data_IF_445560813004
#
_entry.id   IF_445560813004
#
_cell.length_a   1.000
_cell.length_b   1.000
_cell.length_c   1.000
_cell.angle_alpha   90.00
_cell.angle_beta   90.00
_cell.angle_gamma   90.00
#
_symmetry.space_group_name_H-M   'P 1'
#
loop_
_entity.id
_entity.type
_entity.pdbx_description
1 polymer ?
#
# COMPACT_ATOMS: atom_id res chain seq x y z
N UNK A 1 -55.20 20.90 -5.78
CA UNK A 1 -53.40 20.21 -5.70
C UNK A 1 -53.40 18.92 -6.08
N UNK A 2 -52.24 18.96 -6.86
CA UNK A 2 -51.55 17.45 -7.55
C UNK A 2 -50.30 17.34 -7.08
N UNK A 3 -51.02 16.09 -6.16
CA UNK A 3 -50.40 15.25 -5.17
C UNK A 3 -48.97 14.96 -5.96
N UNK A 4 -47.92 15.22 -6.45
CA UNK A 4 -46.86 14.71 -6.93
C UNK A 4 -46.03 12.97 -6.29
N UNK A 5 -46.65 12.04 -6.60
CA UNK A 5 -45.89 11.13 -6.31
C UNK A 5 -44.11 10.98 -6.30
N UNK A 6 -43.15 11.01 -5.46
CA UNK A 6 -42.05 11.16 -5.15
C UNK A 6 -41.40 9.95 -6.48
N UNK A 7 -40.60 10.33 -7.01
CA UNK A 7 -40.05 9.66 -8.21
C UNK A 7 -38.95 9.05 -7.41
N UNK A 8 -38.93 7.56 -7.36
CA UNK A 8 -38.30 6.49 -6.88
C UNK A 8 -36.91 6.10 -7.95
N UNK A 9 -35.91 7.06 -7.56
CA UNK A 9 -34.09 7.24 -7.90
C UNK A 9 -34.20 5.18 -8.07
N UNK A 10 -33.61 4.81 -9.18
CA UNK A 10 -32.43 3.52 -9.26
C UNK A 10 -31.99 3.21 -8.37
N UNK A 11 -32.16 2.31 -6.88
CA UNK A 11 -30.83 2.02 -6.21
C UNK A 11 -29.63 2.22 -7.06
N UNK A 12 -29.03 2.76 -6.31
CA UNK A 12 -27.45 2.96 -7.09
C UNK A 12 -26.55 1.24 -7.15
N UNK A 13 -25.77 0.82 -8.09
CA UNK A 13 -25.45 -0.65 -7.55
C UNK A 13 -24.57 -0.64 -6.81
N UNK A 14 -24.73 -1.65 -5.47
CA UNK A 14 -24.08 -1.39 -4.52
C UNK A 14 -22.82 -2.26 -5.04
N UNK A 15 -21.66 -1.18 -5.22
CA UNK A 15 -20.84 -1.89 -5.45
C UNK A 15 -20.07 -3.29 -4.61
N UNK A 16 -18.96 -4.02 -5.21
CA UNK A 16 -18.23 -5.00 -4.60
C UNK A 16 -17.40 -4.93 -3.22
N UNK A 17 -17.85 -5.50 -2.07
CA UNK A 17 -16.84 -5.00 -1.16
C UNK A 17 -15.84 -5.22 -0.67
N UNK A 18 -14.60 -5.10 -0.74
CA UNK A 18 -13.20 -5.13 -0.23
C UNK A 18 -12.26 -4.51 1.04
N UNK A 19 -12.40 -5.36 1.85
CA UNK A 19 -12.00 -5.31 3.39
C UNK A 19 -10.87 -6.00 3.45
N UNK A 20 -9.46 -5.93 3.63
CA UNK A 20 -8.18 -6.24 4.11
C UNK A 20 -7.87 -6.00 5.82
N UNK A 21 -7.94 -7.36 6.22
CA UNK A 21 -7.44 -6.96 7.64
C UNK A 21 -6.22 -7.42 7.98
N UNK A 22 -4.88 -7.40 8.14
CA UNK A 22 -3.45 -7.75 8.62
C UNK A 22 -3.39 -7.84 9.64
N UNK A 23 -3.67 -9.80 10.05
CA UNK A 23 -3.47 -10.38 11.61
C UNK A 23 -3.21 -11.50 11.25
N UNK A 24 -2.51 -12.24 12.46
CA UNK A 24 -2.56 -13.71 11.71
C UNK A 24 -2.85 -14.59 11.42
N UNK A 25 -4.21 -13.73 11.41
CA UNK A 25 -5.41 -14.59 10.36
C UNK A 25 -6.02 -14.16 9.85
N UNK A 26 -5.89 -13.94 8.57
CA UNK A 26 -6.66 -12.67 7.65
C UNK A 26 -8.04 -12.99 7.53
N UNK A 27 -9.28 -11.84 7.57
CA UNK A 27 -10.67 -12.61 7.67
C UNK A 27 -10.82 -11.40 6.50
N UNK A 28 -11.18 -11.47 5.60
CA UNK A 28 -12.31 -11.12 4.73
C UNK A 28 -13.44 -10.61 5.09
N UNK A 29 -13.86 -9.16 5.06
CA UNK A 29 -14.99 -8.85 5.42
C UNK A 29 -15.56 -7.88 4.20
N UNK A 30 -17.39 -8.32 4.06
CA UNK A 30 -17.93 -7.67 3.39
C UNK A 30 -18.78 -6.53 4.20
N UNK A 31 -18.14 -5.42 3.98
CA UNK A 31 -18.93 -3.60 5.06
C UNK A 31 -20.38 -3.93 4.07
N UNK A 32 -20.60 -4.47 3.14
CA UNK A 32 -21.99 -4.24 2.92
C UNK A 32 -23.11 -5.59 3.31
N UNK A 33 -22.38 -6.75 4.04
CA UNK A 33 -23.39 -7.58 4.58
C UNK A 33 -23.30 -8.61 5.84
N UNK A 34 -21.84 -7.50 6.34
CA UNK A 34 -21.14 -8.26 7.56
C UNK A 34 -20.87 -9.75 7.26
N UNK A 35 -20.57 -10.10 5.98
CA UNK A 35 -20.21 -11.52 6.20
C UNK A 35 -18.58 -11.80 5.94
N UNK A 36 -18.27 -12.91 6.64
CA UNK A 36 -16.77 -13.27 6.99
C UNK A 36 -16.35 -14.45 6.05
N UNK A 37 -15.45 -14.44 5.56
CA UNK A 37 -14.42 -15.08 4.56
C UNK A 37 -13.37 -15.82 5.38
N UNK A 38 -13.06 -16.42 6.16
CA UNK A 38 -11.51 -17.26 7.00
C UNK A 38 -10.71 -17.40 5.50
N UNK A 39 -9.57 -16.52 5.35
CA UNK A 39 -8.47 -16.95 4.88
C UNK A 39 -7.25 -17.55 5.17
N UNK A 40 -6.99 -17.90 4.77
CA UNK A 40 -4.98 -18.80 4.71
C UNK A 40 -4.03 -17.42 5.04
N UNK A 41 -3.51 -16.58 5.80
CA UNK A 41 -3.01 -15.34 5.56
C UNK A 41 -1.63 -15.65 4.94
N UNK A 42 -1.41 -16.84 4.55
CA UNK A 42 0.06 -16.78 3.89
C UNK A 42 -0.78 -16.81 2.27
N UNK A 43 -2.10 -17.15 1.67
CA UNK A 43 -2.52 -17.00 0.31
C UNK A 43 -2.05 -15.38 0.01
N UNK A 44 -2.89 -14.65 1.18
CA UNK A 44 -2.78 -13.23 1.28
C UNK A 44 -1.50 -12.51 1.36
N UNK A 45 -0.55 -13.06 1.80
CA UNK A 45 1.00 -12.27 2.34
C UNK A 45 2.09 -12.73 0.47
N UNK A 46 1.67 -14.19 0.12
CA UNK A 46 2.65 -14.51 -0.79
C UNK A 46 2.01 -13.98 -2.27
N UNK A 47 0.84 -13.34 -2.45
CA UNK A 47 0.24 -13.06 -3.50
C UNK A 47 -0.19 -11.05 -3.59
N UNK A 48 0.45 -10.24 -3.47
CA UNK A 48 -0.41 -9.22 -3.49
C UNK A 48 -0.43 -8.61 -4.59
N UNK A 49 -0.57 -9.70 -5.97
CA UNK A 49 -1.60 -9.61 -7.15
C UNK A 49 -2.64 -10.40 -7.26
N UNK A 50 -3.22 -10.47 -6.32
CA UNK A 50 -5.00 -11.27 -6.11
C UNK A 50 -5.93 -10.33 -5.40
N UNK A 51 -6.88 -9.69 -6.04
CA UNK A 51 -8.01 -9.35 -5.79
C UNK A 51 -8.94 -10.00 -5.05
N UNK A 52 -9.93 -10.55 -4.13
CA UNK A 52 -10.78 -10.82 -3.30
C UNK A 52 -12.04 -9.97 -3.65
N UNK A 53 -13.29 -10.21 -3.91
CA UNK A 53 -14.35 -9.72 -4.39
C UNK A 53 -15.70 -10.96 -4.15
N UNK A 54 -16.50 -9.95 -3.65
CA UNK A 54 -18.24 -10.84 -3.53
C UNK A 54 -19.30 -9.43 -3.76
N UNK A 55 -20.27 -10.06 -4.72
CA UNK A 55 -20.52 -8.87 -5.30
C UNK A 55 -22.36 -9.43 -4.60
N UNK A 56 -23.02 -8.54 -3.84
CA UNK A 56 -23.92 -7.81 -3.04
C UNK A 56 -25.38 -8.14 -3.95
N UNK A 57 -25.59 -9.22 -3.74
CA UNK A 57 -26.86 -9.34 -4.43
C UNK A 57 -28.26 -8.12 -4.26
N UNK A 58 -28.26 -7.12 -4.72
CA UNK A 58 -29.38 -6.24 -4.28
C UNK A 58 -30.88 -6.74 -4.65
N UNK A 59 -31.34 -7.64 -3.68
CA UNK A 59 -32.82 -7.87 -4.13
C UNK A 59 -33.19 -8.90 -3.09
N UNK A 60 -34.30 -8.70 -2.06
CA UNK A 60 -35.43 -9.59 -1.33
C UNK A 60 -35.04 -10.17 0.05
N UNK A 61 -36.07 -9.30 0.54
CA UNK A 61 -36.71 -9.76 2.07
C UNK A 61 -36.54 -11.53 2.12
N UNK A 62 -35.53 -12.14 2.39
CA UNK A 62 -35.61 -13.46 3.24
C UNK A 62 -34.68 -13.23 4.26
N UNK A 63 -35.41 -13.11 5.50
CA UNK A 63 -34.22 -13.70 6.86
C UNK A 63 -33.00 -14.59 6.45
N UNK A 64 -32.12 -13.88 6.77
CA UNK A 64 -31.19 -14.53 6.56
C UNK A 64 -30.13 -14.84 5.36
N UNK A 65 -28.91 -14.08 5.04
CA UNK A 65 -28.51 -14.35 3.81
C UNK A 65 -28.10 -15.62 3.75
N UNK A 66 -28.06 -16.41 2.73
CA UNK A 66 -27.62 -17.73 2.45
C UNK A 66 -26.13 -17.44 2.46
N UNK A 67 -25.37 -18.16 2.74
CA UNK A 67 -23.72 -18.11 3.30
C UNK A 67 -22.88 -18.36 2.31
N UNK A 68 -23.44 -17.87 0.75
CA UNK A 68 -23.34 -18.61 -0.18
C UNK A 68 -22.67 -17.57 -1.40
N UNK A 69 -23.00 -16.13 -1.02
CA UNK A 69 -22.28 -15.05 -1.81
C UNK A 69 -20.88 -15.18 -2.15
N UNK A 70 -20.70 -15.73 -3.35
CA UNK A 70 -19.34 -16.37 -3.39
C UNK A 70 -18.36 -15.59 -4.14
N UNK A 71 -17.38 -15.56 -2.87
CA UNK A 71 -16.05 -14.58 -3.01
C UNK A 71 -15.49 -14.91 -3.96
N UNK A 72 -15.45 -14.05 -5.13
CA UNK A 72 -14.58 -14.59 -6.20
C UNK A 72 -13.04 -13.68 -6.23
N UNK A 73 -12.05 -14.58 -6.80
CA UNK A 73 -10.86 -14.25 -6.80
C UNK A 73 -10.22 -14.06 -8.19
N UNK A 74 -9.60 -12.68 -8.54
CA UNK A 74 -8.80 -12.43 -9.37
C UNK A 74 -7.27 -11.82 -9.36
N UNK A 75 -6.45 -13.22 -10.07
CA UNK A 75 -5.23 -12.61 -10.67
C UNK A 75 -5.02 -11.41 -11.54
N UNK A 76 -4.23 -10.41 -11.19
CA UNK A 76 -4.13 -9.39 -11.84
C UNK A 76 -2.37 -9.25 -12.27
N UNK A 77 -2.42 -8.28 -12.68
CA UNK A 77 -0.88 -7.80 -13.27
C UNK A 77 -0.76 -6.43 -13.65
N UNK A 78 -0.12 -5.25 -13.09
CA UNK A 78 -0.07 -4.24 -13.30
C UNK A 78 1.82 -3.70 -14.05
N UNK A 79 2.25 -4.63 -14.17
CA UNK A 79 3.82 -4.85 -14.44
C UNK A 79 4.84 -4.35 -12.95
N UNK A 80 5.77 -3.95 -13.74
CA UNK A 80 6.82 -3.21 -13.01
C UNK A 80 7.71 -1.96 -13.21
N UNK A 81 8.17 -1.73 -12.43
CA UNK A 81 9.16 -0.72 -12.73
C UNK A 81 10.75 -0.74 -12.28
N UNK A 82 11.50 -0.62 -12.60
CA UNK A 82 13.25 -0.71 -12.36
C UNK A 82 13.01 0.86 -11.29
N UNK A 83 13.25 0.06 -9.81
CA UNK A 83 13.42 1.45 -8.88
C UNK A 83 15.12 1.49 -8.70
N UNK A 84 15.89 2.83 -8.95
CA UNK A 84 17.16 2.99 -8.08
C UNK A 84 17.37 2.68 -7.00
N UNK A 85 18.08 1.76 -6.60
CA UNK A 85 18.81 1.45 -5.12
C UNK A 85 20.12 1.81 -4.94
N UNK A 86 20.65 1.54 -3.87
CA UNK A 86 22.03 1.15 -3.32
C UNK A 86 22.60 -0.15 -4.11
N UNK A 87 23.47 0.23 -5.34
CA UNK A 87 24.29 -1.09 -6.12
C UNK A 87 23.29 -1.04 -7.11
N UNK A 88 22.51 -0.57 -7.76
CA UNK A 88 22.17 -0.77 -8.89
C UNK A 88 20.44 -0.58 -9.35
N UNK A 89 19.85 -1.91 -10.01
CA UNK A 89 18.52 -1.39 -9.99
C UNK A 89 17.91 -2.67 -9.43
N UNK A 90 16.74 -2.43 -8.67
CA UNK A 90 15.88 -3.25 -8.24
C UNK A 90 14.59 -3.51 -9.25
N UNK A 91 13.87 -4.71 -9.35
CA UNK A 91 12.64 -4.42 -10.17
C UNK A 91 11.10 -4.67 -9.20
N UNK A 92 10.94 -3.60 -8.86
CA UNK A 92 9.12 -3.55 -8.32
C UNK A 92 8.48 -3.90 -8.80
N UNK A 93 7.47 -4.85 -8.77
CA UNK A 93 6.32 -5.26 -9.22
C UNK A 93 5.29 -3.77 -8.69
N UNK A 94 4.33 -3.54 -9.47
CA UNK A 94 2.98 -3.06 -9.15
C UNK A 94 1.92 -3.68 -8.79
N UNK A 95 1.21 -2.86 -7.45
CA UNK A 95 0.28 -4.02 -6.55
C UNK A 95 -0.81 -2.53 -6.43
N UNK A 96 -2.13 -3.04 -6.46
CA UNK A 96 -2.70 -2.01 -5.70
C UNK A 96 -2.46 -1.96 -4.29
N UNK A 97 -3.13 -0.28 -4.12
CA UNK A 97 -2.47 -0.47 -2.56
C UNK A 97 -3.76 1.49 -2.26
N UNK A 98 -4.37 1.21 -1.69
CA UNK A 98 -5.11 2.36 -0.83
C UNK A 98 -6.14 2.15 -2.72
N UNK A 99 -7.04 1.15 -2.18
CA UNK A 99 -8.09 1.51 -3.31
C UNK A 99 -9.17 2.08 -2.74
N UNK A 100 -9.75 2.82 -3.44
CA UNK A 100 -11.17 3.92 -2.65
C UNK A 100 -12.38 3.92 -4.08
N UNK A 101 -13.22 3.46 -3.11
CA UNK A 101 -14.50 3.75 -4.09
C UNK A 101 -14.89 5.22 -4.44
N UNK A 102 -15.83 5.80 -5.25
CA UNK A 102 -15.78 6.66 -6.02
C UNK A 102 -17.08 6.64 -6.84
N UNK A 103 -17.67 7.25 -7.60
CA UNK A 103 -18.83 7.27 -8.50
C UNK A 103 -18.80 5.77 -9.38
N UNK A 104 -18.99 4.48 -8.08
CA UNK A 104 -19.42 3.44 -8.91
C UNK A 104 -18.07 2.73 -9.72
N UNK A 105 -16.67 3.46 -9.25
CA UNK A 105 -15.62 2.10 -9.41
C UNK A 105 -14.80 2.83 -8.05
N UNK A 106 -13.39 1.50 -8.46
CA UNK A 106 -12.35 1.66 -7.26
C UNK A 106 -11.58 2.64 -8.31
N UNK A 107 -10.65 3.30 -7.46
CA UNK A 107 -9.44 4.44 -7.95
C UNK A 107 -8.64 3.67 -6.88
N UNK A 108 -7.07 3.72 -7.26
CA UNK A 108 -6.02 3.58 -6.93
C UNK A 108 -4.95 3.94 -7.27
N UNK A 109 -4.06 4.42 -6.52
CA UNK A 109 -2.57 5.56 -7.04
C UNK A 109 -1.79 4.09 -7.76
N UNK A 110 -1.29 4.56 -8.87
CA UNK A 110 -0.56 4.07 -9.93
C UNK A 110 0.89 4.68 -10.11
N UNK A 111 0.73 6.01 -10.91
CA UNK A 111 1.73 6.60 -11.05
C UNK A 111 2.15 8.12 -10.80
N UNK A 112 2.63 8.79 -10.78
CA UNK A 112 2.44 10.32 -10.77
C UNK A 112 1.94 11.13 -11.76
N UNK A 113 1.60 10.58 -12.64
CA UNK A 113 1.10 10.47 -14.36
C UNK A 113 0.04 10.00 -14.56
N UNK A 114 -0.43 9.29 -13.92
CA UNK A 114 -1.48 7.78 -14.52
C UNK A 114 -2.29 7.38 -12.93
N UNK A 115 -3.76 7.58 -12.67
CA UNK A 115 -4.17 6.94 -11.97
C UNK A 115 -5.05 5.22 -12.30
N UNK A 116 -4.36 4.52 -11.53
CA UNK A 116 -5.58 3.27 -11.60
C UNK A 116 -7.28 3.24 -11.14
N UNK A 117 -7.38 2.56 -12.16
CA UNK A 117 -9.25 2.34 -11.92
C UNK A 117 -9.48 0.85 -12.20
N UNK A 118 -10.48 0.34 -10.93
CA UNK A 118 -11.34 -0.79 -11.01
C UNK A 118 -12.28 -1.02 -11.39
N UNK A 119 -13.33 -1.19 -12.49
CA UNK A 119 -14.30 -1.24 -12.79
C UNK A 119 -15.06 -2.98 -12.79
N UNK A 120 -15.98 -3.09 -11.80
CA UNK A 120 -17.02 -4.63 -11.60
C UNK A 120 -17.84 -4.76 -12.76
N UNK A 121 -17.31 -5.20 -13.51
CA UNK A 121 -18.70 -6.12 -14.58
C UNK A 121 -18.32 -6.75 -15.57
N UNK A 122 -18.86 -8.32 -15.26
CA UNK A 122 -18.89 -8.56 -14.03
C UNK A 122 -17.79 -8.92 -13.14
N UNK A 123 -16.65 -9.09 -13.92
CA UNK A 123 -15.54 -9.38 -13.34
C UNK A 123 -14.51 -7.93 -12.78
N UNK A 124 -13.41 -8.18 -12.47
CA UNK A 124 -12.95 -6.73 -11.91
C UNK A 124 -12.01 -6.30 -13.60
N UNK A 125 -11.99 -5.14 -14.07
CA UNK A 125 -11.20 -5.13 -15.20
C UNK A 125 -10.37 -3.61 -14.60
N UNK A 126 -8.97 -3.86 -14.99
CA UNK A 126 -8.15 -2.86 -14.89
C UNK A 126 -7.73 -2.08 -15.78
N UNK A 127 -7.92 -0.52 -15.47
CA UNK A 127 -7.42 0.78 -16.75
C UNK A 127 -6.77 1.71 -15.65
N UNK A 128 -6.00 2.97 -16.60
CA UNK A 128 -5.85 4.17 -16.26
C UNK A 128 -6.27 5.22 -16.51
N UNK A 129 -6.15 5.93 -15.94
CA UNK A 129 -6.78 7.54 -16.32
C UNK A 129 -5.69 8.30 -16.53
N UNK A 130 -5.13 8.54 -17.21
CA UNK A 130 -3.86 9.90 -17.45
C UNK A 130 -3.95 11.04 -16.43
N UNK A 131 -3.31 11.31 -15.84
CA UNK A 131 -3.34 12.77 -15.34
C UNK A 131 -1.85 13.76 -15.30
N UNK A 132 -2.08 14.60 -15.09
CA UNK A 132 -1.02 15.61 -14.35
C UNK A 132 -0.58 15.43 -13.30
N UNK A 133 1.03 15.44 -13.43
CA UNK A 133 1.62 15.43 -12.06
C UNK A 133 0.71 16.45 -10.76
N UNK A 134 1.35 16.34 -9.92
CA UNK A 134 1.30 17.31 -8.23
C UNK A 134 2.32 17.83 -8.66
N UNK A 135 1.94 19.75 -8.76
CA UNK A 135 3.10 20.38 -9.06
C UNK A 135 3.25 20.63 -7.70
N UNK A 136 4.66 20.84 -7.27
CA UNK A 136 5.22 21.37 -5.75
C UNK A 136 6.29 22.48 -5.96
N UNK A 137 6.02 23.29 -6.64
CA UNK A 137 6.69 24.43 -7.69
C UNK A 137 6.36 25.70 -6.61
N UNK A 138 5.73 25.89 -5.70
CA UNK A 138 5.47 26.89 -5.15
C UNK A 138 5.74 26.76 -3.63
N UNK A 139 6.74 25.78 -3.40
CA UNK A 139 6.88 25.39 -1.75
C UNK A 139 8.39 24.55 -1.45
N UNK A 140 8.87 24.42 -2.43
CA UNK A 140 10.26 23.20 -2.73
C UNK A 140 11.21 23.73 -3.62
N UNK A 141 12.15 24.76 -2.89
CA UNK A 141 13.32 24.69 -3.24
C UNK A 141 14.14 23.65 -4.22
N UNK A 142 14.76 24.62 -5.54
CA UNK A 142 14.64 23.58 -6.84
C UNK A 142 15.57 22.38 -6.92
N UNK A 143 16.27 22.97 -5.60
CA UNK A 143 17.34 21.78 -5.48
C UNK A 143 17.98 21.23 -4.67
N UNK A 144 16.97 20.74 -3.89
CA UNK A 144 16.29 19.57 -2.79
C UNK A 144 15.86 18.68 -3.24
N UNK A 145 16.29 17.55 -3.55
CA UNK A 145 15.95 16.23 -4.28
C UNK A 145 14.49 15.69 -2.94
N UNK A 146 13.74 15.80 -3.74
CA UNK A 146 12.18 14.81 -3.17
C UNK A 146 12.22 13.70 -3.90
N UNK A 147 12.30 12.74 -3.07
CA UNK A 147 12.21 11.10 -3.27
C UNK A 147 11.03 10.63 -3.24
N UNK A 148 10.76 10.98 -1.90
CA UNK A 148 9.56 10.51 -0.93
C UNK A 148 8.47 11.28 -0.55
N UNK A 149 7.43 10.49 -0.99
CA UNK A 149 5.95 10.53 -0.66
C UNK A 149 5.11 9.81 0.01
N UNK A 150 4.30 10.16 0.77
CA UNK A 150 2.90 8.76 1.34
C UNK A 150 1.94 9.40 0.64
N UNK A 151 1.11 8.97 0.15
CA UNK A 151 -0.07 8.90 -0.63
C UNK A 151 -1.64 8.59 -0.08
N UNK A 152 -2.22 8.92 -0.16
CA UNK A 152 -3.28 8.54 0.49
C UNK A 152 -4.47 9.10 -0.32
N UNK A 153 -5.21 7.50 -0.61
CA UNK A 153 -6.48 8.03 -1.72
C UNK A 153 -7.86 7.95 -0.92
N UNK A 154 -8.82 8.94 -0.88
CA UNK A 154 -9.56 8.80 -0.18
C UNK A 154 -10.98 9.65 -0.78
N UNK A 155 -12.63 9.17 -0.13
CA UNK A 155 -13.26 9.65 -0.98
C UNK A 155 -14.14 10.90 0.22
N UNK A 156 -14.06 12.02 -0.45
CA UNK A 156 -14.90 12.85 0.17
C UNK A 156 -16.66 13.84 -0.04
N UNK A 157 -17.72 13.54 0.06
CA UNK A 157 -18.98 14.28 -0.42
C UNK A 157 -19.18 13.65 -2.24
N UNK A 158 -18.41 11.98 -2.25
CA UNK A 158 -18.95 11.61 -2.97
C UNK A 158 -17.54 11.87 -4.56
N UNK A 159 -16.69 13.10 -3.66
CA UNK A 159 -15.52 13.41 -4.90
C UNK A 159 -14.20 12.44 -4.43
N UNK A 160 -13.18 12.16 -5.31
CA UNK A 160 -11.65 11.00 -5.01
C UNK A 160 -10.97 12.63 -4.35
N UNK A 161 -10.16 12.53 -3.68
CA UNK A 161 -9.20 13.10 -2.86
C UNK A 161 -8.04 12.18 -3.21
N UNK A 162 -6.99 12.92 -3.48
CA UNK A 162 -5.42 12.68 -2.40
C UNK A 162 -4.70 12.98 -1.71
N UNK A 163 -4.69 12.95 -0.51
CA UNK A 163 -3.47 13.19 0.39
C UNK A 163 -2.20 13.06 0.61
N UNK A 164 -1.34 14.13 0.11
CA UNK A 164 0.31 13.69 0.30
C UNK A 164 0.82 14.34 1.23
N UNK A 165 1.47 13.78 2.16
CA UNK A 165 2.77 13.69 2.99
C UNK A 165 4.03 13.45 2.44
N UNK A 166 4.67 14.88 1.70
CA UNK A 166 6.27 14.87 1.02
C UNK A 166 7.33 15.00 2.20
N UNK A 167 8.41 14.19 2.06
CA UNK A 167 9.35 14.44 3.04
C UNK A 167 10.55 14.82 2.26
N UNK A 168 11.67 15.15 3.30
CA UNK A 168 13.18 16.01 2.36
C UNK A 168 13.66 14.44 2.24
N UNK A 169 13.93 14.22 0.73
CA UNK A 169 14.87 13.33 0.37
C UNK A 169 14.44 11.75 0.66
N UNK A 170 15.00 11.04 1.79
CA UNK A 170 14.76 9.39 2.13
C UNK A 170 14.32 10.02 3.61
N UNK A 171 14.35 11.23 4.10
CA UNK A 171 13.90 11.46 5.99
C UNK A 171 12.90 11.74 6.36
N UNK A 172 11.87 10.24 6.19
CA UNK A 172 10.62 10.26 6.74
C UNK A 172 10.43 11.27 7.84
N UNK A 173 11.00 11.74 8.21
CA UNK A 173 10.87 12.16 9.96
C UNK A 173 10.72 13.67 9.94
N UNK A 174 11.00 14.30 8.22
CA UNK A 174 11.21 15.57 8.12
C UNK A 174 10.45 16.13 7.22
N UNK A 175 8.96 16.06 7.68
CA UNK A 175 8.04 16.54 6.70
C UNK A 175 8.17 18.09 5.93
N UNK A 176 8.26 18.16 4.78
CA UNK A 176 8.24 19.49 3.61
C UNK A 176 7.24 20.16 3.59
N UNK A 177 6.15 19.46 3.12
CA UNK A 177 4.40 20.12 2.33
C UNK A 177 3.48 18.86 2.74
N UNK A 178 2.46 19.42 2.91
CA UNK A 178 1.27 18.43 3.26
C UNK A 178 0.33 19.12 2.16
N UNK A 179 -0.61 18.06 1.29
CA UNK A 179 -1.10 18.88 0.10
C UNK A 179 -2.37 17.89 0.27
N UNK A 180 -3.66 18.57 -0.04
CA UNK A 180 -4.88 17.63 -0.38
C UNK A 180 -5.40 18.10 -1.74
N UNK A 181 -5.48 17.04 -2.46
CA UNK A 181 -5.73 17.53 -3.83
C UNK A 181 -7.33 16.25 -4.30
N UNK A 182 -8.02 16.91 -4.82
CA UNK A 182 -9.39 16.89 -5.86
C UNK A 182 -8.58 16.13 -7.02
N UNK A 183 -9.53 15.19 -7.24
CA UNK A 183 -9.08 14.83 -8.46
C UNK A 183 -9.77 14.63 -9.89
N UNK A 184 -9.60 16.23 -10.55
CA UNK A 184 -10.36 16.23 -11.34
C UNK A 184 -10.36 15.50 -12.57
N UNK A 185 -10.56 14.81 -13.02
CA UNK A 185 -11.40 13.95 -13.65
C UNK A 185 -11.02 14.46 -15.42
N UNK A 186 -12.07 14.91 -15.08
CA UNK A 186 -12.38 16.17 -16.39
C UNK A 186 -11.34 16.65 -17.24
N UNK A 187 -10.62 18.00 -16.05
CA UNK A 187 -9.90 18.58 -16.23
C UNK A 187 -8.09 17.68 -16.48
N UNK A 188 -8.27 16.61 -16.18
CA UNK A 188 -7.08 15.76 -16.21
C UNK A 188 -5.96 15.85 -15.36
N UNK A 189 -6.42 16.81 -13.85
CA UNK A 189 -5.20 17.06 -12.92
C UNK A 189 -6.02 17.50 -11.88
N UNK A 190 -4.50 16.66 -10.95
CA UNK A 190 -5.19 17.50 -9.26
C UNK A 190 -5.26 19.00 -8.98
N UNK A 191 -6.23 19.19 -7.88
CA UNK A 191 -6.44 20.62 -7.92
C UNK A 191 -6.37 20.42 -6.35
N UNK A 192 -5.50 21.44 -5.99
CA UNK A 192 -4.95 21.68 -4.72
C UNK A 192 -6.23 22.55 -3.76
N UNK A 193 -6.68 21.58 -2.66
CA UNK A 193 -7.39 22.16 -1.77
C UNK A 193 -7.39 22.65 -0.38
N UNK A 194 -7.90 24.04 0.04
CA UNK A 194 -7.29 24.59 0.82
C UNK A 194 -7.57 24.03 2.11
N UNK A 195 -8.89 23.64 2.12
CA UNK A 195 -9.66 23.20 3.22
C UNK A 195 -10.70 21.94 3.07
N UNK A 196 -11.00 21.37 3.87
CA UNK A 196 -12.26 20.01 3.23
C UNK A 196 -13.04 20.18 4.49
N UNK A 197 -13.41 21.61 4.68
CA UNK A 197 -14.87 22.38 5.98
C UNK A 197 -14.30 21.67 7.36
N UNK A 198 -15.59 21.34 8.10
CA UNK A 198 -15.20 20.37 9.02
C UNK A 198 -14.97 19.04 9.27
N UNK A 199 -13.82 18.57 8.76
CA UNK A 199 -13.70 17.55 8.38
C UNK A 199 -12.03 17.60 8.94
N UNK A 200 -11.59 16.23 9.37
CA UNK A 200 -9.80 15.62 9.81
C UNK A 200 -10.06 14.59 8.47
N UNK A 201 -8.84 14.26 7.86
CA UNK A 201 -8.57 13.34 7.34
C UNK A 201 -7.81 12.49 9.04
N UNK A 202 -7.79 11.28 8.69
CA UNK A 202 -6.86 9.89 9.25
C UNK A 202 -6.25 9.34 8.01
N UNK A 203 -4.90 9.17 8.41
CA UNK A 203 -4.68 7.94 7.52
C UNK A 203 -3.51 7.33 8.05
N UNK A 204 -2.95 6.22 8.12
CA UNK A 204 -2.32 4.91 8.25
C UNK A 204 -0.71 5.45 7.81
N UNK A 205 -0.14 4.53 8.29
CA UNK A 205 1.19 4.39 7.77
C UNK A 205 2.08 3.95 6.88
N UNK A 206 3.22 4.50 5.98
CA UNK A 206 3.15 4.55 4.83
C UNK A 206 3.35 2.73 4.09
N UNK A 207 3.41 2.06 5.34
CA UNK A 207 2.87 0.46 4.90
C UNK A 207 1.87 0.10 4.33
N UNK A 208 0.89 0.87 4.97
CA UNK A 208 -0.85 0.49 4.67
C UNK A 208 -1.15 2.05 4.42
N UNK A 209 -1.18 2.59 3.03
CA UNK A 209 -1.90 3.63 2.35
C UNK A 209 -3.58 3.63 2.52
N UNK A 210 -4.01 3.39 3.54
CA UNK A 210 -5.61 3.79 3.87
C UNK A 210 -5.56 5.00 4.34
N UNK A 211 -6.55 5.65 4.27
CA UNK A 211 -6.87 6.96 5.01
C UNK A 211 -8.73 7.11 4.89
N UNK A 212 -9.22 7.66 5.55
CA UNK A 212 -10.38 7.72 6.07
C UNK A 212 -10.70 9.29 6.58
N UNK A 213 -11.49 9.86 6.51
CA UNK A 213 -12.25 11.27 7.04
C UNK A 213 -13.07 11.03 8.19
N UNK A 214 -13.19 12.10 8.82
CA UNK A 214 -14.19 12.20 10.43
C UNK A 214 -14.92 13.75 10.40
N UNK A 215 -15.98 13.81 10.89
CA UNK A 215 -16.56 15.36 11.34
C UNK A 215 -16.12 15.32 12.46
N UNK A 216 -15.36 16.78 12.48
CA UNK A 216 -14.58 17.47 13.61
C UNK A 216 -15.33 17.64 14.97
N UNK A 217 -16.76 17.95 14.60
CA UNK A 217 -17.65 18.25 15.37
C UNK A 217 -17.95 17.14 16.99
N UNK A 218 -17.75 15.90 16.33
CA UNK A 218 -18.21 14.57 17.26
C UNK A 218 -16.83 13.72 17.88
N UNK A 219 -15.58 14.36 17.08
CA UNK A 219 -14.51 13.50 17.15
C UNK A 219 -12.94 14.60 18.04
N UNK A 220 -13.23 16.11 18.50
CA UNK A 220 -12.59 16.39 18.91
C UNK A 220 -11.39 16.93 18.04
N UNK A 221 -11.40 16.24 16.84
CA UNK A 221 -10.42 16.59 15.33
C UNK A 221 -10.19 18.04 15.40
N UNK A 222 -9.32 18.54 14.77
CA UNK A 222 -8.96 19.74 14.34
C UNK A 222 -9.43 19.97 12.45
N UNK A 223 -10.85 20.83 12.58
CA UNK A 223 -10.99 21.44 11.11
C UNK A 223 -9.84 21.52 10.00
N UNK A 224 -10.07 20.52 8.54
CA UNK A 224 -8.98 20.67 7.57
C UNK A 224 -8.13 20.47 8.24
N UNK A 225 -7.80 19.65 8.54
CA UNK A 225 -6.31 18.78 9.16
C UNK A 225 -6.24 17.32 9.10
N UNK A 226 -4.94 17.22 8.54
CA UNK A 226 -4.11 15.63 8.34
C UNK A 226 -4.00 15.26 9.45
N UNK A 227 -4.27 13.53 9.68
CA UNK A 227 -3.47 12.85 10.82
C UNK A 227 -2.98 12.05 10.26
N UNK A 228 -1.38 11.62 10.23
CA UNK A 228 -1.00 10.43 9.96
C UNK A 228 -0.53 9.69 10.78
N UNK A 229 -0.06 8.30 11.31
CA UNK A 229 1.28 7.57 11.70
C UNK A 229 2.10 7.73 11.50
N UNK A 230 3.27 8.17 11.82
CA UNK A 230 4.37 8.01 11.57
C UNK A 230 4.99 6.94 11.45
N UNK A 231 6.27 6.47 10.32
CA UNK A 231 6.62 5.17 10.43
C UNK A 231 7.74 4.11 11.47
N UNK A 232 7.94 5.36 12.13
CA UNK A 232 9.44 5.34 12.96
C UNK A 232 9.00 6.09 14.45
N UNK A 233 8.64 6.38 15.34
CA UNK A 233 8.46 6.45 16.77
C UNK A 233 8.22 4.77 17.38
N UNK A 234 9.60 4.28 17.62
CA UNK A 234 9.72 2.82 18.68
C UNK A 234 9.96 3.30 19.82
N UNK A 235 9.49 4.21 20.55
CA UNK A 235 9.59 4.18 21.80
C UNK A 235 7.93 4.67 22.64
N UNK A 236 7.12 3.55 22.97
CA UNK A 236 6.29 3.37 23.35
C UNK A 236 4.73 4.37 23.18
N UNK A 237 4.03 4.19 22.40
CA UNK A 237 2.84 4.78 21.81
C UNK A 237 2.39 4.92 20.07
N UNK A 238 1.84 4.02 19.39
CA UNK A 238 1.17 5.13 18.28
C UNK A 238 1.33 6.33 18.14
N UNK A 239 1.66 7.32 17.94
CA UNK A 239 1.80 8.58 17.88
C UNK A 239 1.12 8.88 16.51
N UNK A 240 -0.18 10.31 17.02
CA UNK A 240 -0.92 10.41 15.96
C UNK A 240 0.11 12.24 15.16
N UNK A 241 0.46 12.46 14.08
CA UNK A 241 0.80 13.75 14.20
C UNK A 241 0.34 14.64 13.34
N UNK A 242 -0.28 15.29 13.85
CA UNK A 242 -0.94 16.86 13.00
C UNK A 242 0.10 18.20 13.08
N UNK A 243 0.44 18.28 12.06
CA UNK A 243 1.23 19.69 11.77
C UNK A 243 0.28 20.58 11.04
N UNK A 244 -0.70 20.30 10.55
CA UNK A 244 -1.31 21.43 10.41
C UNK A 244 -2.15 22.27 11.74
N UNK A 245 -1.59 21.44 12.82
CA UNK A 245 -2.17 22.02 14.03
C UNK A 245 -0.81 22.70 15.20
N UNK A 246 0.63 21.57 15.00
CA UNK A 246 1.36 21.27 15.96
C UNK A 246 0.86 20.37 16.97
N UNK A 247 -0.29 19.84 16.82
CA UNK A 247 -0.60 18.85 18.22
C UNK A 247 0.33 17.29 17.91
N UNK A 248 1.11 16.77 18.86
CA UNK A 248 1.55 15.47 19.36
C UNK A 248 0.62 14.84 20.31
N UNK A 249 0.22 13.54 19.96
CA UNK A 249 -0.40 13.19 21.02
C UNK A 249 -0.73 12.01 20.76
N UNK A 250 -0.67 10.58 21.68
CA UNK A 250 -0.67 9.38 21.29
C UNK A 250 -2.28 8.59 21.66
N UNK A 251 -2.53 8.35 20.42
CA UNK A 251 -3.79 7.21 19.92
C UNK A 251 -3.70 6.00 20.41
N UNK A 252 -4.49 5.33 21.49
CA UNK A 252 -4.35 4.14 22.18
C UNK A 252 -5.44 3.29 21.93
N UNK A 253 -5.23 2.36 20.38
CA UNK A 253 -6.29 1.62 19.71
C UNK A 253 -5.68 0.51 20.37
N UNK A 254 -6.71 -0.37 21.37
CA UNK A 254 -6.32 -1.66 22.18
C UNK A 254 -6.09 -2.90 21.20
N UNK A 255 -4.93 -2.96 19.68
CA UNK A 255 -5.02 -3.55 19.27
C UNK A 255 -4.00 -3.57 18.65
N UNK A 256 -2.67 -4.23 18.89
CA UNK A 256 -1.39 -3.98 17.95
C UNK A 256 -0.26 -4.62 18.68
N UNK A 257 -0.18 -6.16 18.73
CA UNK A 257 1.03 -7.33 19.56
C UNK A 257 1.56 -7.98 18.68
N UNK A 258 0.86 -8.04 17.64
CA UNK A 258 1.19 -9.08 16.48
C UNK A 258 1.91 -8.58 15.29
N UNK A 259 2.38 -7.23 14.76
CA UNK A 259 2.82 -6.38 13.65
C UNK A 259 4.46 -6.36 14.26
N UNK A 260 5.02 -6.52 15.35
CA UNK A 260 6.28 -6.44 15.51
C UNK A 260 6.97 -7.11 15.28
N UNK A 261 6.21 -8.64 15.41
CA UNK A 261 6.84 -10.05 15.30
C UNK A 261 7.31 -10.06 13.97
N UNK A 262 6.66 -9.56 12.83
CA UNK A 262 7.01 -9.54 11.39
C UNK A 262 7.94 -9.62 10.98
N UNK A 263 8.12 -7.88 11.37
CA UNK A 263 9.27 -7.03 11.04
C UNK A 263 10.75 -7.93 11.69
N UNK A 264 10.47 -7.80 12.92
CA UNK A 264 11.58 -8.76 13.41
C UNK A 264 12.48 -10.21 12.30
N UNK A 265 11.17 -10.87 12.51
CA UNK A 265 11.14 -11.83 11.72
C UNK A 265 11.80 -12.05 10.25
N UNK A 266 11.67 -10.78 9.78
CA UNK A 266 12.06 -9.97 8.10
C UNK A 266 13.44 -9.93 8.24
N UNK A 267 13.27 -9.29 9.20
CA UNK A 267 14.91 -9.00 9.61
C UNK A 267 16.10 -10.24 9.70
N UNK A 268 15.81 -11.09 10.38
CA UNK A 268 15.86 -12.32 10.87
C UNK A 268 16.24 -13.14 9.92
N UNK A 269 15.62 -13.31 9.07
CA UNK A 269 15.37 -14.01 7.87
C UNK A 269 16.40 -13.61 7.01
N UNK A 270 16.10 -12.58 6.73
CA UNK A 270 17.44 -11.72 5.98
C UNK A 270 18.96 -11.75 6.15
N UNK A 271 18.85 -11.41 7.42
CA UNK A 271 20.29 -11.58 8.15
C UNK A 271 20.60 -13.31 8.07
N UNK A 272 19.62 -14.69 8.42
CA UNK A 272 20.12 -15.61 8.11
C UNK A 272 20.74 -16.18 6.81
N UNK A 273 19.93 -15.62 5.76
CA UNK A 273 20.17 -15.89 4.07
C UNK A 273 21.16 -15.24 4.03
N UNK A 274 22.04 -14.19 4.45
CA UNK A 274 23.15 -13.46 4.38
C UNK A 274 24.51 -14.40 5.33
N UNK A 275 23.83 -14.72 6.12
CA UNK A 275 25.46 -15.86 6.89
C UNK A 275 25.27 -17.00 6.00
N UNK A 276 24.18 -17.57 5.60
CA UNK A 276 24.25 -18.86 4.75
C UNK A 276 24.81 -18.77 3.59
N UNK A 277 24.51 -17.70 3.15
CA UNK A 277 25.75 -17.25 1.66
C UNK A 277 27.03 -16.94 2.12
N UNK A 278 27.27 -16.48 3.19
CA UNK A 278 28.43 -16.25 3.30
C UNK A 278 29.45 -17.29 3.39
N UNK A 279 29.12 -18.09 4.36
CA UNK A 279 29.33 -19.53 4.72
C UNK A 279 29.58 -20.45 3.32
N UNK A 280 28.02 -20.68 2.32
CA UNK A 280 28.93 -21.24 0.98
C UNK A 280 29.80 -20.39 0.61
N UNK A 281 30.16 -19.28 0.42
CA UNK A 281 31.31 -18.89 -0.40
C UNK A 281 32.79 -19.22 0.38
N UNK A 282 32.77 -19.30 1.67
CA UNK A 282 33.80 -20.05 2.08
C UNK A 282 33.93 -20.98 2.16
N UNK A 283 33.18 -21.68 2.22
CA UNK A 283 32.78 -23.51 1.54
C UNK A 283 33.90 -23.46 0.17
N UNK A 284 33.16 -22.68 -1.20
CA UNK A 284 33.96 -22.85 -2.40
C UNK A 284 35.21 -22.59 -2.30
N UNK A 285 35.74 -21.44 -1.63
CA UNK A 285 36.53 -20.70 -1.33
C UNK A 285 37.73 -21.84 -0.93
N UNK A 286 37.15 -22.62 0.04
CA UNK A 286 38.14 -23.67 0.59
C UNK A 286 38.55 -24.78 -0.28
N UNK A 287 37.02 -25.16 -1.48
CA UNK A 287 37.30 -26.18 -2.20
C UNK A 287 38.16 -26.14 -3.51
N UNK A 288 38.45 -24.56 -4.10
CA UNK A 288 39.19 -23.74 -5.40
C UNK A 288 40.85 -23.84 -4.59
N UNK A 289 41.15 -23.65 -2.91
CA UNK A 289 42.25 -23.87 -2.42
C UNK A 289 42.93 -25.50 -2.75
N UNK A 290 41.89 -26.85 -2.21
CA UNK A 290 42.32 -27.80 -2.15
C UNK A 290 42.43 -28.24 -3.61
N UNK A 291 41.32 -28.00 -4.41
CA UNK A 291 42.27 -28.34 -6.11
C UNK A 291 43.35 -27.50 -6.98
N UNK A 292 43.45 -26.21 -6.38
CA UNK A 292 44.87 -25.37 -6.64
C UNK A 292 45.95 -26.39 -6.00
N UNK A 293 45.94 -26.76 -4.79
CA UNK A 293 46.81 -27.75 -4.72
C UNK A 293 47.16 -28.98 -4.90
N UNK A 294 46.26 -29.82 -5.05
CA UNK A 294 45.84 -31.11 -6.49
C UNK A 294 46.74 -31.11 -7.37
N UNK A 295 46.13 -29.97 -8.27
CA UNK A 295 46.73 -29.59 -9.54
C UNK A 295 48.48 -29.41 -9.41
N UNK A 296 48.78 -28.38 -8.66
CA UNK A 296 50.01 -27.80 -8.32
C UNK A 296 50.93 -29.64 -7.94
N UNK A 297 51.05 -30.38 -6.93
CA UNK A 297 51.04 -31.55 -6.22
C UNK A 297 51.57 -32.28 -7.97
N UNK A 298 50.05 -32.80 -9.07
CA UNK A 298 50.30 -33.65 -10.08
C UNK A 298 50.64 -32.87 -10.70
N UNK A 299 51.07 -31.53 -11.47
CA UNK A 299 51.98 -31.00 -12.14
C UNK A 299 53.37 -31.13 -11.98
N UNK A 300 53.80 -31.03 -10.21
CA UNK A 300 55.25 -31.49 -9.66
C UNK A 300 55.61 -32.87 -9.87
N UNK A 301 54.35 -33.67 -9.66
CA UNK A 301 54.74 -35.50 -10.21
C UNK A 301 54.67 -35.97 -11.72
N UNK A 302 53.95 -35.03 -12.27
CA UNK A 302 54.64 -34.94 -13.83
C UNK A 302 56.14 -34.47 -14.20
N UNK A 303 56.59 -33.39 -13.80
CA UNK A 303 57.87 -32.86 -13.90
C UNK A 303 59.19 -33.74 -13.97
N UNK A 304 58.54 -34.63 -12.66
CA UNK A 304 59.77 -34.94 -11.54
C UNK A 304 59.46 -36.72 -12.56
N UNK A 305 58.60 -37.26 -13.46
CA UNK A 305 58.74 -38.36 -14.10
C UNK A 305 59.09 -38.08 -15.77
N UNK A 306 59.12 -36.97 -16.03
CA UNK A 306 59.69 -36.80 -17.28
C UNK A 306 60.98 -36.25 -17.07
N UNK A 307 61.58 -36.01 -16.00
CA UNK A 307 63.24 -36.14 -15.85
C UNK A 307 63.99 -37.31 -16.04
N UNK A 308 62.99 -38.05 -15.20
CA UNK A 308 63.42 -39.87 -14.84
C UNK A 308 63.54 -40.86 -16.29
N UNK A 309 62.91 -40.24 -17.53
CA UNK A 309 63.20 -40.46 -18.94
C UNK A 309 64.15 -40.22 -19.42
#
# INVERSE_FOLDING_TARGET
>A
MVTSTPSRQPAAPTLPCLVFDYGETATLYGVSHGVRRPCEAEELRNKRNVLWYCHVDGGGSSSFPSAAAGWAKHEYDLGGTNVRVIGGYHFARRFVSGLTACHGRFYYFHTATKYGVVDFSPAPVFSTVPMKAVSLDDKVPTEETMASASSYTLEIDGELYMAYVFFHGADSNTVVVVGVYRMDFRKRKPVRVRSIGDRAIVAGSSSFCFAGWSPTASSGLRPSSIYWMSPMEQEEGEYIFCRTCGYNGTFRPDVAKADMTYHQEAKEQEAERLQKKALEAKRAGQRAKREYKKQKLEAQRAKKAAKRK
#
